data_IF_441062002322
#
_entry.id   IF_441062002322
#
_cell.length_a   1.000
_cell.length_b   1.000
_cell.length_c   1.000
_cell.angle_alpha   90.00
_cell.angle_beta   90.00
_cell.angle_gamma   90.00
#
_symmetry.space_group_name_H-M   'P 1'
#
loop_
_entity.id
_entity.type
_entity.pdbx_description
1 polymer ?
#
# COMPACT_ATOMS: atom_id res chain seq x y z
N UNK A 1 -12.61 -6.55 -19.84
CA UNK A 1 -11.74 -5.33 -20.06
C UNK A 1 -10.59 -5.27 -18.85
N UNK A 2 -9.76 -5.10 -19.23
CA UNK A 2 -8.10 -4.83 -18.49
C UNK A 2 -8.42 -3.56 -17.53
N UNK A 3 -8.38 -4.06 -16.15
CA UNK A 3 -8.22 -2.91 -15.05
C UNK A 3 -6.58 -3.22 -14.54
N UNK A 4 -5.84 -2.61 -14.83
CA UNK A 4 -4.75 -2.88 -14.30
C UNK A 4 -3.84 -4.50 -14.70
N UNK A 5 -3.97 -5.52 -13.66
CA UNK A 5 -3.65 -6.57 -13.86
C UNK A 5 -4.40 -7.88 -14.00
N UNK A 6 -5.75 -7.16 -13.53
CA UNK A 6 -6.53 -7.69 -13.50
C UNK A 6 -7.87 -7.83 -14.79
N UNK A 7 -8.22 -9.22 -15.33
CA UNK A 7 -9.33 -9.06 -16.63
C UNK A 7 -10.65 -9.21 -15.89
N UNK A 8 -11.36 -7.88 -15.82
CA UNK A 8 -12.96 -8.44 -15.44
C UNK A 8 -13.98 -8.65 -16.92
N UNK A 9 -14.68 -9.35 -16.58
CA UNK A 9 -15.67 -10.13 -17.65
C UNK A 9 -17.04 -9.04 -16.99
N UNK A 10 -17.65 -8.64 -17.82
CA UNK A 10 -18.84 -7.76 -17.26
C UNK A 10 -20.00 -7.86 -17.89
N UNK A 11 -20.91 -8.12 -17.45
CA UNK A 11 -22.86 -8.27 -18.01
C UNK A 11 -23.00 -7.20 -18.34
N UNK A 12 -23.81 -6.76 -19.53
CA UNK A 12 -24.57 -5.76 -19.51
C UNK A 12 -25.78 -5.92 -19.08
N UNK A 13 -26.02 -5.10 -18.37
CA UNK A 13 -27.88 -4.98 -18.10
C UNK A 13 -28.76 -4.52 -18.10
N UNK A 14 -28.38 -2.91 -18.65
CA UNK A 14 -28.54 -1.60 -19.17
C UNK A 14 -27.97 -0.39 -19.62
N UNK A 15 -28.23 0.23 -20.42
CA UNK A 15 -27.45 1.25 -21.12
C UNK A 15 -28.04 2.36 -20.43
N UNK A 16 -26.97 3.25 -20.05
CA UNK A 16 -27.04 4.91 -19.32
C UNK A 16 -27.12 5.52 -20.12
N UNK A 17 -28.40 6.51 -19.80
CA UNK A 17 -28.40 7.81 -20.91
C UNK A 17 -27.71 8.64 -20.25
N UNK A 18 -26.99 8.81 -19.04
CA UNK A 18 -26.06 10.01 -19.04
C UNK A 18 -24.97 9.39 -17.98
N UNK A 19 -23.52 9.54 -17.93
CA UNK A 19 -23.00 9.65 -16.28
C UNK A 19 -23.67 10.01 -14.78
N UNK A 20 -23.69 8.92 -14.36
CA UNK A 20 -24.10 8.99 -13.05
C UNK A 20 -23.07 9.09 -11.58
N UNK A 21 -23.24 9.10 -10.55
CA UNK A 21 -22.80 8.79 -9.40
C UNK A 21 -22.79 7.44 -9.11
N UNK A 22 -21.87 6.89 -8.64
CA UNK A 22 -21.35 4.95 -8.24
C UNK A 22 -22.38 4.87 -8.38
N UNK A 23 -23.40 4.53 -7.33
CA UNK A 23 -24.51 3.72 -6.99
C UNK A 23 -25.38 3.32 -7.98
N UNK A 24 -25.82 4.56 -8.82
CA UNK A 24 -26.34 4.85 -9.83
C UNK A 24 -25.83 3.55 -11.45
N UNK A 25 -24.70 4.21 -11.26
CA UNK A 25 -23.52 3.05 -12.53
C UNK A 25 -23.67 2.06 -12.27
N UNK A 26 -23.78 1.51 -10.91
CA UNK A 26 -23.69 -0.23 -10.74
C UNK A 26 -24.76 -0.80 -11.16
N UNK A 27 -25.96 -0.11 -10.74
CA UNK A 27 -26.58 -0.88 -11.17
C UNK A 27 -27.07 -1.17 -13.13
N UNK A 28 -26.08 -0.79 -13.54
CA UNK A 28 -26.16 -0.61 -15.17
C UNK A 28 -25.54 -2.16 -15.73
N UNK A 29 -24.81 -3.00 -14.48
CA UNK A 29 -23.89 -4.14 -15.12
C UNK A 29 -23.66 -5.14 -13.97
N UNK A 30 -23.21 -6.39 -14.49
CA UNK A 30 -23.33 -7.45 -13.31
C UNK A 30 -21.34 -7.89 -13.24
N UNK A 31 -20.83 -7.94 -12.24
CA UNK A 31 -19.66 -8.74 -12.47
C UNK A 31 -19.64 -9.78 -12.23
N UNK A 32 -19.09 -10.22 -13.46
CA UNK A 32 -19.18 -12.23 -13.48
C UNK A 32 -17.68 -11.98 -13.73
N UNK A 33 -16.54 -11.13 -13.22
CA UNK A 33 -15.25 -11.73 -13.10
C UNK A 33 -14.82 -13.16 -12.47
N UNK A 34 -13.83 -14.07 -12.45
CA UNK A 34 -13.35 -14.94 -11.67
C UNK A 34 -12.84 -14.26 -10.41
N UNK A 35 -12.85 -15.08 -9.20
CA UNK A 35 -11.97 -14.55 -8.16
C UNK A 35 -10.50 -14.24 -8.78
N UNK A 36 -10.17 -12.94 -8.36
CA UNK A 36 -8.68 -12.69 -8.43
C UNK A 36 -8.02 -13.77 -8.15
N UNK A 37 -6.90 -14.13 -9.33
CA UNK A 37 -5.77 -15.36 -9.13
C UNK A 37 -5.16 -14.44 -7.65
N UNK A 38 -4.67 -15.64 -6.59
CA UNK A 38 -3.95 -14.74 -5.85
C UNK A 38 -2.88 -14.30 -6.09
N UNK A 39 -2.35 -13.26 -6.38
CA UNK A 39 -1.34 -12.92 -6.42
C UNK A 39 -1.09 -12.66 -5.15
N UNK A 40 -0.36 -13.30 -5.00
CA UNK A 40 0.46 -13.82 -3.60
C UNK A 40 1.80 -12.49 -3.65
N UNK A 41 1.51 -11.44 -4.29
CA UNK A 41 2.13 -10.30 -3.70
C UNK A 41 1.99 -10.05 -2.44
N UNK A 42 2.23 -10.78 -1.24
CA UNK A 42 2.38 -10.68 0.21
C UNK A 42 3.12 -9.33 -0.01
N UNK A 43 2.14 -7.89 0.90
CA UNK A 43 2.25 -6.85 0.36
C UNK A 43 3.65 -6.47 1.21
N UNK A 44 4.70 -6.57 0.94
CA UNK A 44 6.24 -6.24 1.63
C UNK A 44 5.55 -5.13 2.30
N UNK A 45 6.09 -6.27 3.92
CA UNK A 45 5.89 -5.59 4.68
C UNK A 45 6.87 -4.14 5.00
N UNK A 46 6.46 -2.61 5.63
CA UNK A 46 6.85 -2.10 5.47
C UNK A 46 8.97 -2.43 6.76
N UNK A 47 9.62 -2.41 5.87
CA UNK A 47 11.00 -2.71 6.97
C UNK A 47 10.68 -2.00 8.51
N UNK A 48 10.79 -3.06 9.62
CA UNK A 48 10.53 -2.62 10.71
C UNK A 48 11.97 -1.79 11.10
N UNK A 49 12.04 -1.08 11.68
CA UNK A 49 12.81 0.06 11.74
C UNK A 49 13.77 -0.84 13.11
N UNK A 50 14.95 -1.43 12.59
CA UNK A 50 16.06 -2.27 13.12
C UNK A 50 16.81 -1.58 14.73
N UNK A 51 16.22 -0.65 14.46
CA UNK A 51 17.34 0.65 16.14
C UNK A 51 18.39 0.96 15.96
N UNK A 52 19.16 0.75 14.45
CA UNK A 52 20.44 1.22 13.91
C UNK A 52 19.74 2.84 13.58
N UNK A 53 19.42 3.54 13.90
CA UNK A 53 19.07 4.89 13.89
C UNK A 53 19.33 5.79 14.02
N UNK A 54 19.31 7.13 14.06
CA UNK A 54 19.70 8.15 15.03
C UNK A 54 20.26 7.83 16.59
N UNK A 55 21.48 8.02 16.61
CA UNK A 55 21.93 7.58 18.41
C UNK A 55 20.68 8.54 19.25
N UNK A 56 20.66 7.51 20.49
CA UNK A 56 19.36 8.24 21.23
C UNK A 56 20.31 9.33 22.02
N UNK A 57 19.45 9.60 23.11
CA UNK A 57 20.25 11.24 23.63
C UNK A 57 21.19 10.29 24.39
N UNK A 58 20.97 8.80 25.16
CA UNK A 58 21.76 8.20 25.96
C UNK A 58 23.51 7.96 24.79
N UNK A 59 23.29 7.18 24.04
CA UNK A 59 24.30 7.50 23.30
C UNK A 59 25.04 8.70 22.59
N UNK A 60 24.23 9.61 22.59
CA UNK A 60 25.08 11.18 21.93
C UNK A 60 25.61 11.26 23.68
N UNK A 61 24.78 11.28 24.79
CA UNK A 61 26.16 12.16 25.72
C UNK A 61 27.14 11.03 26.58
N UNK A 62 27.07 9.37 25.62
CA UNK A 62 28.39 8.50 26.29
C UNK A 62 29.16 8.88 24.84
N UNK A 63 29.05 9.63 23.65
CA UNK A 63 30.11 10.00 22.35
C UNK A 63 30.76 10.85 22.77
N UNK A 64 30.00 12.21 23.96
CA UNK A 64 30.65 13.06 24.31
C UNK A 64 31.38 13.34 25.01
N UNK A 65 31.14 12.12 26.12
CA UNK A 65 31.45 11.44 27.10
C UNK A 65 32.94 11.47 26.63
N UNK A 66 32.95 10.11 26.04
CA UNK A 66 34.61 9.12 25.78
C UNK A 66 35.09 9.96 24.64
N UNK A 67 34.72 11.34 23.93
CA UNK A 67 35.49 12.30 23.08
C UNK A 67 36.34 13.35 23.85
N UNK A 68 35.52 13.53 25.61
CA UNK A 68 36.46 14.40 26.06
C UNK A 68 37.45 13.75 27.24
N UNK A 69 37.06 12.26 27.88
CA UNK A 69 38.18 12.00 27.77
C UNK A 69 39.53 11.18 27.21
N UNK A 70 39.20 11.08 26.28
CA UNK A 70 40.26 10.91 25.17
C UNK A 70 41.60 12.04 25.09
N UNK A 71 40.64 13.93 25.50
CA UNK A 71 41.84 14.87 25.37
C UNK A 71 42.55 15.26 26.28
N UNK A 72 42.42 14.51 27.10
CA UNK A 72 43.09 14.52 28.21
C UNK A 72 44.25 13.11 28.27
#
# INVERSE_FOLDING_TARGET
FELGENVRVIQIDAIGHRRGPAPEAQTLYTDLSPPPLRSEKKMSENPSFEGKGRPSKRDRRVLDLSRARHLE
#
